data_IF_470399994653
#
_entry.id   IF_470399994653
#
_cell.length_a   1.000
_cell.length_b   1.000
_cell.length_c   1.000
_cell.angle_alpha   90.00
_cell.angle_beta   90.00
_cell.angle_gamma   90.00
#
_symmetry.space_group_name_H-M   'P 1'
#
loop_
_entity.id
_entity.type
_entity.pdbx_description
1 polymer ?
#
# COMPACT_ATOMS: atom_id res chain seq x y z
N UNK A 1 -31.38 -2.01 -1.04
CA UNK A 1 -30.66 -2.42 0.33
C UNK A 1 -30.47 -3.92 0.31
N UNK A 2 -29.54 -4.20 1.50
CA UNK A 2 -29.27 -5.75 1.58
C UNK A 2 -29.73 -5.96 2.74
N UNK A 3 -30.29 -7.41 2.96
CA UNK A 3 -30.95 -7.89 4.14
C UNK A 3 -30.21 -7.68 5.50
N UNK A 4 -30.25 -7.31 6.72
CA UNK A 4 -29.67 -7.22 7.87
C UNK A 4 -29.23 -9.31 7.83
N UNK A 5 -29.73 -9.91 7.64
CA UNK A 5 -29.60 -11.34 7.67
C UNK A 5 -28.19 -11.64 6.75
N UNK A 6 -28.01 -11.13 6.00
CA UNK A 6 -26.73 -11.17 4.56
C UNK A 6 -24.98 -11.52 5.09
N UNK A 7 -24.88 -12.24 4.99
CA UNK A 7 -23.37 -12.17 5.63
C UNK A 7 -22.33 -11.79 4.26
N UNK A 8 -21.44 -10.88 4.57
CA UNK A 8 -21.31 -9.76 3.83
C UNK A 8 -19.35 -10.01 4.06
N UNK A 9 -18.57 -10.32 2.84
CA UNK A 9 -17.13 -10.98 3.10
C UNK A 9 -16.40 -9.95 2.03
N UNK A 10 -15.89 -9.18 2.30
CA UNK A 10 -14.88 -7.94 1.66
C UNK A 10 -13.79 -8.75 1.12
N UNK A 11 -13.50 -8.26 -0.09
CA UNK A 11 -12.31 -8.60 -1.36
C UNK A 11 -11.72 -7.65 -1.96
N UNK A 12 -10.46 -7.49 -1.43
CA UNK A 12 -9.43 -6.27 -1.57
C UNK A 12 -8.59 -7.19 -2.58
N UNK A 13 -8.62 -6.46 -4.10
CA UNK A 13 -7.65 -6.99 -5.45
C UNK A 13 -7.00 -5.68 -5.54
N UNK A 14 -5.84 -5.82 -5.96
CA UNK A 14 -4.74 -4.34 -6.07
C UNK A 14 -5.02 -3.60 -5.03
N UNK A 15 -5.27 -3.72 -3.90
CA UNK A 15 -5.77 -2.67 -3.04
C UNK A 15 -4.83 -2.51 -1.87
N UNK A 16 -3.75 -3.79 -1.89
CA UNK A 16 -3.46 -3.26 -0.68
C UNK A 16 -1.73 -2.58 -0.67
N UNK A 17 -1.66 -1.56 -0.54
CA UNK A 17 -0.65 -0.77 -0.52
C UNK A 17 0.14 -0.21 0.92
N UNK A 18 1.64 -0.29 1.20
CA UNK A 18 1.96 0.07 2.04
C UNK A 18 2.73 1.08 2.06
N UNK A 19 2.13 1.66 3.04
CA UNK A 19 3.38 2.68 3.94
C UNK A 19 4.87 2.27 4.13
N UNK A 20 5.77 2.27 3.23
CA UNK A 20 6.83 2.50 3.32
C UNK A 20 8.18 3.41 2.64
N UNK A 21 8.98 3.24 2.95
CA UNK A 21 9.87 4.68 2.12
C UNK A 21 10.59 4.15 0.88
N UNK A 22 10.61 4.88 0.11
CA UNK A 22 10.56 4.50 -1.24
C UNK A 22 12.68 4.41 -1.24
N UNK A 23 12.98 4.17 -2.84
CA UNK A 23 14.78 3.63 -2.48
C UNK A 23 15.60 4.79 -1.71
N UNK A 24 15.09 6.03 -2.19
CA UNK A 24 15.77 7.05 -1.73
C UNK A 24 15.27 7.30 -0.28
N UNK A 25 14.58 6.70 0.16
CA UNK A 25 14.31 6.54 2.36
C UNK A 25 13.36 7.81 2.36
N UNK A 26 12.32 8.37 1.49
CA UNK A 26 11.21 8.61 1.70
C UNK A 26 9.93 8.43 1.42
N UNK A 27 9.72 9.11 2.82
CA UNK A 27 7.67 8.28 2.72
C UNK A 27 6.90 9.23 1.88
N UNK A 28 7.16 9.04 0.33
CA UNK A 28 6.50 9.82 -0.57
C UNK A 28 5.38 9.51 -1.04
N UNK A 29 4.75 8.10 -0.31
CA UNK A 29 3.03 7.78 -0.33
C UNK A 29 2.59 8.62 0.50
N UNK A 30 3.18 8.06 1.36
CA UNK A 30 2.41 8.42 3.29
C UNK A 30 1.49 10.46 2.63
N UNK A 31 3.07 10.96 2.59
CA UNK A 31 2.68 12.47 1.68
C UNK A 31 1.53 12.64 0.34
N UNK A 32 1.61 11.94 -0.65
CA UNK A 32 0.17 11.58 -1.52
C UNK A 32 -0.94 11.34 -0.56
N UNK A 33 -0.84 10.03 0.07
CA UNK A 33 -1.78 9.76 0.94
C UNK A 33 -2.66 10.81 1.57
N UNK A 34 -1.88 11.47 2.37
CA UNK A 34 -2.10 12.50 3.38
C UNK A 34 -2.82 13.84 2.61
N UNK A 35 -2.41 14.21 1.50
CA UNK A 35 -2.31 14.86 0.62
C UNK A 35 -4.48 14.61 -0.14
N UNK A 36 -4.51 13.48 -0.35
CA UNK A 36 -5.37 12.65 -1.28
C UNK A 36 -6.61 12.47 -0.57
N UNK A 37 -6.67 12.34 1.27
CA UNK A 37 -7.27 12.13 2.23
C UNK A 37 -7.94 13.55 2.65
N UNK A 38 -6.85 14.44 2.75
CA UNK A 38 -7.23 15.80 2.94
C UNK A 38 -8.21 16.48 1.70
N UNK A 39 -7.63 16.24 0.35
CA UNK A 39 -8.37 16.78 -0.66
C UNK A 39 -9.93 16.41 -1.13
N UNK A 40 -9.58 14.80 -1.00
CA UNK A 40 -11.35 14.27 -1.39
C UNK A 40 -11.86 14.46 0.10
N UNK A 41 -11.87 15.01 1.25
CA UNK A 41 -12.29 15.16 2.68
C UNK A 41 -12.51 13.29 3.06
N UNK A 42 -12.26 12.48 2.90
CA UNK A 42 -12.11 11.61 2.56
C UNK A 42 -11.88 10.67 4.36
N UNK A 43 -11.82 11.62 5.39
CA UNK A 43 -11.03 11.15 6.73
C UNK A 43 -12.56 10.75 7.18
N UNK A 44 -13.51 11.30 7.04
CA UNK A 44 -14.95 10.72 7.44
C UNK A 44 -14.78 9.77 7.36
N UNK A 45 -14.25 8.91 6.11
CA UNK A 45 -14.96 7.52 5.63
C UNK A 45 -13.90 6.46 6.13
N UNK A 46 -12.50 6.72 7.22
CA UNK A 46 -11.67 5.65 7.54
C UNK A 46 -12.53 5.14 8.51
N UNK A 47 -11.82 4.20 8.93
CA UNK A 47 -12.30 3.44 9.91
C UNK A 47 -11.74 3.97 11.53
N UNK A 48 -12.91 4.24 11.90
CA UNK A 48 -12.52 5.27 13.48
C UNK A 48 -11.92 4.77 14.44
N UNK A 49 -12.09 3.80 14.87
CA UNK A 49 -11.15 2.47 15.91
C UNK A 49 -9.38 2.84 15.21
N UNK A 50 -9.12 3.00 14.26
CA UNK A 50 -7.90 3.32 13.79
C UNK A 50 -7.34 4.57 13.99
N UNK A 51 -8.53 5.72 13.24
CA UNK A 51 -8.29 6.99 13.66
C UNK A 51 -8.32 7.29 14.84
N UNK A 52 -9.09 6.83 15.88
CA UNK A 52 -8.89 7.28 17.65
C UNK A 52 -7.51 7.25 17.97
N UNK A 53 -7.04 5.81 17.77
CA UNK A 53 -5.62 5.55 18.30
C UNK A 53 -4.24 6.41 17.47
N UNK A 54 -4.42 6.68 16.39
CA UNK A 54 -3.45 7.34 15.50
C UNK A 54 -2.91 9.01 15.99
N UNK A 55 -1.75 10.11 15.92
CA UNK A 55 -1.27 10.79 15.76
C UNK A 55 -2.39 11.75 14.56
N UNK A 56 -1.55 10.87 13.18
CA UNK A 56 -2.29 11.31 12.26
C UNK A 56 -3.20 9.92 11.56
N UNK A 57 -4.74 10.56 11.42
CA UNK A 57 -5.88 10.32 11.25
C UNK A 57 -5.51 9.18 9.74
N UNK A 58 -5.12 9.86 8.79
CA UNK A 58 -4.32 9.81 7.19
C UNK A 58 -4.00 8.75 7.20
N UNK A 59 -3.31 8.09 7.95
CA UNK A 59 -2.29 7.04 8.20
C UNK A 59 -3.28 5.97 8.03
N UNK A 60 -4.90 5.96 8.65
CA UNK A 60 -5.49 5.03 8.58
C UNK A 60 -6.25 4.35 6.91
N UNK A 61 -5.67 5.19 6.00
CA UNK A 61 -6.16 4.64 4.59
C UNK A 61 -5.08 3.83 4.28
N UNK A 62 -4.19 3.24 5.10
CA UNK A 62 -3.10 2.24 4.46
C UNK A 62 -3.81 0.96 5.11
N UNK A 63 -4.03 -0.02 4.36
CA UNK A 63 -4.04 -1.53 5.14
C UNK A 63 -3.58 -2.04 6.47
N UNK A 64 -2.01 -1.41 6.49
CA UNK A 64 -0.89 -1.89 7.72
C UNK A 64 -1.64 -1.12 9.05
N UNK A 65 -2.38 -0.06 9.08
CA UNK A 65 -3.01 0.47 9.87
C UNK A 65 -4.66 0.62 10.47
N UNK A 66 -5.55 -0.10 9.17
CA UNK A 66 -7.06 -0.48 9.30
C UNK A 66 -7.27 -1.60 9.27
N UNK A 67 -7.03 -2.75 8.49
CA UNK A 67 -7.08 -3.73 8.74
C UNK A 67 -7.57 -4.74 9.74
N UNK A 68 -6.64 -4.43 10.74
CA UNK A 68 -6.58 -5.03 12.30
C UNK A 68 -8.43 -5.01 13.01
N UNK A 69 -9.19 -3.50 12.47
CA UNK A 69 -10.06 -3.19 13.05
C UNK A 69 -11.47 -3.58 11.79
N UNK A 70 -11.07 -4.18 10.90
CA UNK A 70 -12.55 -4.92 9.70
C UNK A 70 -12.57 -6.36 10.40
N UNK A 71 -13.95 -6.40 10.57
CA UNK A 71 -14.89 -7.67 11.84
C UNK A 71 -15.18 -8.38 10.50
N UNK A 72 -15.23 -8.31 9.27
CA UNK A 72 -15.97 -9.20 8.48
C UNK A 72 -14.72 -9.98 7.64
N UNK A 73 -15.10 -10.81 7.13
CA UNK A 73 -13.77 -12.05 6.54
C UNK A 73 -13.36 -11.28 5.37
N UNK A 74 -12.34 -11.42 5.50
CA UNK A 74 -11.41 -10.01 4.67
C UNK A 74 -10.24 -11.14 3.32
N UNK A 75 -10.55 -11.37 1.94
CA UNK A 75 -9.31 -11.98 1.36
C UNK A 75 -8.59 -10.34 0.10
N UNK A 76 -7.49 -10.83 0.47
CA UNK A 76 -6.27 -10.04 -0.01
C UNK A 76 -6.11 -10.82 -1.21
N UNK A 77 -6.16 -10.19 -2.25
CA UNK A 77 -5.53 -10.56 -3.50
C UNK A 77 -4.84 -9.60 -4.23
N UNK A 78 -3.08 -9.48 -4.18
CA UNK A 78 -2.29 -8.90 -4.58
C UNK A 78 -1.34 -9.30 -4.76
N UNK A 79 -0.98 -9.41 -6.38
CA UNK A 79 0.40 -9.57 -6.92
C UNK A 79 1.83 -9.56 -5.86
N UNK A 80 2.57 -10.47 -6.34
CA UNK A 80 3.68 -10.01 -5.44
C UNK A 80 4.69 -8.55 -5.52
N UNK A 81 4.97 -8.47 -6.40
CA UNK A 81 4.95 -7.23 -6.51
C UNK A 81 4.05 -6.05 -7.80
N UNK A 82 3.13 -5.42 -7.34
CA UNK A 82 1.89 -5.03 -7.74
C UNK A 82 2.90 -3.62 -8.44
N UNK A 83 2.78 -3.40 -9.53
CA UNK A 83 2.68 -2.76 -10.30
C UNK A 83 2.69 -1.42 -10.10
N UNK A 84 1.65 -0.82 -9.42
CA UNK A 84 1.27 0.33 -9.05
C UNK A 84 2.78 1.01 -7.72
N UNK A 85 2.45 -0.13 -6.79
CA UNK A 85 2.99 0.00 -5.51
C UNK A 85 4.50 0.44 -6.22
N UNK A 86 5.40 -0.58 -7.21
CA UNK A 86 6.39 -0.40 -7.51
C UNK A 86 6.78 0.85 -8.36
N UNK A 87 5.90 1.44 -8.81
CA UNK A 87 6.58 2.29 -10.06
C UNK A 87 6.19 3.59 -9.11
N UNK A 88 5.12 3.72 -8.18
CA UNK A 88 4.77 4.95 -7.29
C UNK A 88 5.19 5.26 -5.98
N UNK A 89 5.32 3.95 -5.71
CA UNK A 89 5.67 3.74 -3.93
C UNK A 89 7.10 3.25 -4.13
N UNK A 90 7.50 2.52 -3.86
CA UNK A 90 9.57 1.88 -3.97
C UNK A 90 9.85 3.01 -4.99
N UNK A 91 9.64 3.23 -6.37
CA UNK A 91 10.46 3.73 -7.11
C UNK A 91 9.69 4.99 -7.84
N UNK A 92 9.17 5.93 -8.02
CA UNK A 92 8.39 6.78 -7.70
C UNK A 92 9.88 7.41 -9.14
N UNK A 93 9.16 8.27 -9.90
CA UNK A 93 10.41 9.56 -10.96
C UNK A 93 11.44 9.91 -9.74
N UNK A 94 10.80 10.79 -8.70
CA UNK A 94 11.65 11.56 -7.87
C UNK A 94 12.88 10.57 -7.22
N UNK A 95 12.60 9.43 -7.33
CA UNK A 95 13.66 8.47 -6.64
C UNK A 95 14.44 7.54 -7.68
N UNK A 96 14.51 7.61 -8.34
CA UNK A 96 14.73 7.16 -9.90
C UNK A 96 15.59 8.30 -10.72
N UNK A 97 15.75 9.20 -10.43
CA UNK A 97 16.31 10.65 -11.38
C UNK A 97 17.68 10.43 -12.70
N UNK A 98 18.38 9.12 -11.88
CA UNK A 98 19.34 8.72 -13.14
C UNK A 98 18.44 7.35 -14.41
N UNK A 99 17.31 7.28 -13.34
CA UNK A 99 16.58 6.10 -14.72
C UNK A 99 17.27 4.59 -15.03
N UNK A 100 17.75 4.26 -12.93
CA UNK A 100 18.52 2.96 -13.09
C UNK A 100 17.10 1.60 -12.77
N UNK A 101 16.12 2.29 -12.21
CA UNK A 101 15.07 1.14 -12.40
C UNK A 101 14.53 1.06 -13.68
N UNK A 102 14.40 1.67 -14.92
CA UNK A 102 13.49 2.06 -15.52
C UNK A 102 13.49 0.21 -16.59
N UNK A 103 14.34 0.13 -16.63
CA UNK A 103 14.51 -1.50 -17.27
C UNK A 103 13.62 -2.58 -17.01
N UNK A 104 14.10 -2.39 -15.11
CA UNK A 104 13.30 -3.35 -14.11
C UNK A 104 11.97 -3.11 -14.07
N UNK A 105 11.61 -1.89 -14.04
CA UNK A 105 10.40 -1.31 -14.21
C UNK A 105 9.37 -2.30 -15.27
N UNK A 106 10.19 -1.94 -16.38
CA UNK A 106 9.68 -2.63 -17.70
C UNK A 106 9.68 -3.89 -17.40
N UNK A 107 10.50 -4.79 -17.44
CA UNK A 107 10.06 -6.45 -17.12
C UNK A 107 11.48 -6.98 -15.65
N UNK A 108 10.74 -7.33 -14.96
CA UNK A 108 11.12 -7.68 -13.91
C UNK A 108 12.30 -9.23 -14.31
N UNK A 109 12.28 -9.19 -14.91
CA UNK A 109 13.53 -10.63 -15.35
C UNK A 109 14.54 -9.89 -15.85
N UNK A 110 14.69 -8.60 -15.92
CA UNK A 110 16.16 -7.94 -16.15
C UNK A 110 16.76 -6.76 -15.20
N UNK A 111 15.90 -7.27 -14.29
CA UNK A 111 16.45 -6.15 -12.94
C UNK A 111 18.10 -6.81 -12.68
N UNK A 112 18.65 -6.39 -12.08
CA UNK A 112 19.86 -6.54 -11.24
C UNK A 112 19.39 -7.26 -9.95
N UNK A 113 20.60 -7.84 -9.36
CA UNK A 113 20.53 -8.74 -8.10
C UNK A 113 20.17 -8.10 -7.40
N UNK A 114 20.83 -6.94 -6.65
CA UNK A 114 20.46 -5.58 -6.07
C UNK A 114 19.01 -5.39 -5.89
N UNK A 115 18.49 -4.66 -7.16
CA UNK A 115 17.30 -4.73 -7.51
C UNK A 115 15.90 -5.83 -6.92
N UNK A 116 16.91 -6.97 -7.55
CA UNK A 116 15.37 -7.56 -6.97
C UNK A 116 15.62 -8.05 -5.08
N UNK A 117 16.69 -7.97 -4.81
CA UNK A 117 16.68 -7.70 -3.81
C UNK A 117 16.07 -6.94 -2.77
N UNK A 118 15.59 -5.90 -3.14
CA UNK A 118 14.98 -4.88 -2.72
C UNK A 118 13.29 -5.02 -2.99
N UNK A 119 13.00 -5.61 -4.11
CA UNK A 119 12.08 -5.99 -4.47
C UNK A 119 11.12 -7.27 -3.77
N UNK A 120 11.98 -8.47 -3.24
CA UNK A 120 12.05 -9.15 -2.92
C UNK A 120 11.47 -9.03 -0.92
N UNK A 121 12.84 -8.21 -0.70
CA UNK A 121 12.62 -7.27 0.64
C UNK A 121 11.39 -6.88 1.22
N UNK A 122 10.85 -5.96 -0.07
CA UNK A 122 8.94 -5.30 -0.12
C UNK A 122 8.40 -6.54 -0.20
N UNK A 123 8.27 -7.87 -0.86
CA UNK A 123 7.62 -8.63 -0.87
C UNK A 123 7.06 -9.73 0.38
N UNK A 124 8.03 -9.65 1.15
CA UNK A 124 8.19 -10.14 2.48
C UNK A 124 7.98 -9.54 3.57
N UNK A 125 7.73 -8.13 3.46
CA UNK A 125 6.92 -7.05 4.31
C UNK A 125 6.19 -7.25 3.95
N UNK A 126 5.29 -7.50 3.18
CA UNK A 126 3.54 -7.37 2.96
C UNK A 126 3.64 -8.70 3.44
N UNK A 127 3.91 -9.82 2.93
CA UNK A 127 3.73 -11.52 3.19
C UNK A 127 3.58 -11.05 5.01
N UNK A 128 4.68 -10.90 5.75
CA UNK A 128 4.94 -10.68 7.05
C UNK A 128 3.60 -9.93 7.84
N UNK A 129 3.23 -8.82 7.45
CA UNK A 129 1.88 -7.97 8.39
C UNK A 129 0.63 -8.93 7.33
N UNK A 130 0.75 -9.47 6.87
CA UNK A 130 -0.95 -10.36 6.44
C UNK A 130 -1.07 -11.91 7.27
N UNK A 131 0.26 -12.02 8.11
CA UNK A 131 0.20 -13.78 8.77
C UNK A 131 0.39 -13.02 10.61
#
# INVERSE_FOLDING_TARGET
MLPSSADVKCLSDAGFFLDERDVSLNYTMRSFYENLVSLQKAEKNLNKNCTSILDKPELCIFPQYSLKYITKPFFILNSAYDEYQFNHILVPPSADLHGNWKHCKLNLAVCSSTQMETLQGLFLHVACKLL
#
